data_IF_341178205683
#
_entry.id   IF_341178205683
#
_cell.length_a   1.000
_cell.length_b   1.000
_cell.length_c   1.000
_cell.angle_alpha   90.00
_cell.angle_beta   90.00
_cell.angle_gamma   90.00
#
_symmetry.space_group_name_H-M   'P 1'
#
loop_
_entity.id
_entity.type
_entity.pdbx_description
1 polymer ?
#
# COMPACT_ATOMS: atom_id res chain seq x y z
N UNK A 1 18.96 -2.38 3.89
CA UNK A 1 17.84 -2.02 4.29
C UNK A 1 16.66 -2.53 3.08
N UNK A 2 15.87 -3.06 3.16
CA UNK A 2 14.45 -3.50 2.07
C UNK A 2 13.88 -2.52 2.02
N UNK A 3 13.69 -2.78 0.79
CA UNK A 3 11.82 -1.56 -0.04
C UNK A 3 11.20 -2.66 -0.16
N UNK A 4 9.60 -2.42 0.31
CA UNK A 4 8.53 -3.10 -0.51
C UNK A 4 8.04 -2.31 -1.59
N UNK A 5 7.46 -3.09 -2.62
CA UNK A 5 6.72 -2.39 -3.89
C UNK A 5 5.56 -3.69 -3.82
N UNK A 6 4.51 -2.67 -4.18
CA UNK A 6 3.69 -3.87 -4.15
C UNK A 6 2.78 -3.15 -5.36
N UNK A 7 1.89 -3.93 -6.52
CA UNK A 7 0.53 -3.16 -7.19
C UNK A 7 -0.21 -4.09 -6.97
N UNK A 8 -1.99 -3.44 -6.57
CA UNK A 8 -2.72 -4.02 -6.64
C UNK A 8 -2.96 -5.03 -4.95
N UNK A 9 -3.10 -6.02 -5.14
CA UNK A 9 -3.42 -7.15 -4.24
C UNK A 9 -1.59 -6.92 -3.88
N UNK A 10 -0.79 -6.87 -4.38
CA UNK A 10 0.18 -7.03 -4.19
C UNK A 10 0.79 -5.63 -2.82
N UNK A 11 0.18 -4.56 -3.55
CA UNK A 11 0.18 -3.68 -2.50
C UNK A 11 -0.40 -3.62 -1.03
N UNK A 12 -1.45 -4.60 -1.32
CA UNK A 12 -2.40 -5.01 0.19
C UNK A 12 -0.96 -5.82 0.61
N UNK A 13 -0.53 -6.87 0.52
CA UNK A 13 0.18 -7.79 0.73
C UNK A 13 1.37 -7.26 1.49
N UNK A 14 1.79 -6.17 0.88
CA UNK A 14 3.30 -5.12 1.36
C UNK A 14 2.60 -4.50 2.51
N UNK A 15 1.31 -3.92 2.11
CA UNK A 15 0.68 -3.33 3.63
C UNK A 15 0.66 -4.03 4.64
N UNK A 16 0.15 -5.61 4.61
CA UNK A 16 0.59 -6.65 5.68
C UNK A 16 1.67 -6.37 6.19
N UNK A 17 2.96 -6.84 5.18
CA UNK A 17 4.26 -6.83 5.86
C UNK A 17 3.78 -5.65 6.85
N UNK A 18 4.01 -4.44 6.22
CA UNK A 18 4.37 -3.35 7.23
C UNK A 18 3.67 -3.02 8.78
N UNK A 19 2.56 -3.72 8.64
CA UNK A 19 1.38 -3.88 9.58
C UNK A 19 1.77 -5.22 10.60
N UNK A 20 2.84 -5.93 10.11
CA UNK A 20 2.75 -6.84 10.74
C UNK A 20 3.48 -6.18 12.33
N UNK A 21 3.20 -7.05 13.26
CA UNK A 21 4.00 -7.25 14.46
C UNK A 21 5.41 -7.98 14.35
N UNK A 22 6.44 -7.76 14.04
CA UNK A 22 7.66 -8.36 13.91
C UNK A 22 8.21 -8.51 15.42
N UNK A 23 7.98 -7.92 16.28
CA UNK A 23 8.49 -8.44 17.87
C UNK A 23 7.95 -9.76 17.92
N UNK A 24 6.67 -10.01 17.75
CA UNK A 24 5.81 -11.74 17.87
C UNK A 24 6.68 -12.85 17.37
N UNK A 25 7.84 -12.43 16.66
CA UNK A 25 8.93 -13.28 15.90
C UNK A 25 9.65 -13.23 15.56
N UNK A 26 10.28 -12.61 16.79
CA UNK A 26 11.73 -12.17 17.78
C UNK A 26 12.62 -11.62 16.18
N UNK A 27 12.00 -10.52 15.42
CA UNK A 27 12.47 -10.57 14.31
C UNK A 27 12.56 -8.93 14.11
N UNK A 28 13.63 -8.23 14.07
CA UNK A 28 13.87 -6.41 13.60
C UNK A 28 13.69 -6.16 12.12
N UNK A 29 12.55 -6.12 11.28
CA UNK A 29 12.83 -5.69 10.07
C UNK A 29 13.55 -4.56 9.81
N UNK A 30 14.85 -4.73 8.62
CA UNK A 30 14.91 -3.35 7.90
C UNK A 30 14.62 -3.04 6.86
N UNK A 31 12.98 -2.74 7.49
CA UNK A 31 12.52 -1.91 6.44
C UNK A 31 12.54 -0.44 5.90
N UNK A 32 13.12 0.36 4.96
CA UNK A 32 13.25 1.55 5.15
C UNK A 32 12.70 2.31 4.02
N UNK A 33 11.45 1.52 3.56
CA UNK A 33 10.55 2.34 2.71
C UNK A 33 9.46 1.09 1.86
N UNK A 34 8.47 1.78 1.58
CA UNK A 34 7.51 1.21 0.56
C UNK A 34 6.82 2.11 -0.34
N UNK A 35 6.41 1.42 -1.55
CA UNK A 35 5.67 1.65 -2.74
C UNK A 35 4.41 0.76 -2.94
N UNK A 36 3.52 1.94 -2.61
CA UNK A 36 2.27 0.72 -2.74
C UNK A 36 1.44 1.10 -4.03
N UNK A 37 1.03 0.39 -5.22
CA UNK A 37 0.60 1.20 -5.97
C UNK A 37 -0.90 0.53 -6.43
N UNK A 38 -1.95 1.62 -6.46
CA UNK A 38 -3.45 1.10 -6.77
C UNK A 38 -3.55 -0.03 -6.05
N UNK A 39 -3.63 -0.16 -4.67
CA UNK A 39 -3.69 -0.98 -3.29
C UNK A 39 -5.20 -1.20 -2.67
N UNK A 40 -5.30 -2.27 -2.37
CA UNK A 40 -6.58 -2.11 -1.52
C UNK A 40 -6.50 -2.46 0.10
N UNK A 41 -6.87 -1.93 0.64
CA UNK A 41 -6.47 -1.49 1.92
C UNK A 41 -8.08 -1.86 3.13
N UNK A 42 -9.35 -1.81 2.86
CA UNK A 42 -10.09 -2.63 3.15
C UNK A 42 -11.03 -3.29 2.20
N UNK A 43 -10.56 -4.59 2.84
CA UNK A 43 -11.70 -5.83 2.46
C UNK A 43 -13.07 -6.30 2.93
N UNK A 44 -13.49 -5.37 3.52
CA UNK A 44 -15.10 -4.93 3.50
C UNK A 44 -15.89 -4.98 2.53
N UNK A 45 -15.58 -4.00 1.41
CA UNK A 45 -16.16 -4.04 0.70
C UNK A 45 -16.48 -4.90 -0.54
N UNK A 46 -15.17 -5.90 -0.95
CA UNK A 46 -14.89 -6.84 -1.20
C UNK A 46 -15.96 -8.35 -1.05
N UNK A 47 -16.77 -8.43 0.14
CA UNK A 47 -17.42 -9.79 0.53
C UNK A 47 -18.75 -9.43 -0.25
N UNK A 48 -19.15 -8.24 -1.36
CA UNK A 48 -20.32 -8.03 -1.89
C UNK A 48 -20.16 -8.14 -3.26
N UNK A 49 -19.00 -8.67 -3.85
CA UNK A 49 -18.14 -8.43 -5.01
C UNK A 49 -18.07 -10.13 -5.54
N UNK A 50 -17.70 -10.15 -7.02
CA UNK A 50 -17.05 -11.60 -7.76
C UNK A 50 -15.62 -11.82 -6.91
N UNK A 51 -14.98 -10.87 -6.74
CA UNK A 51 -13.60 -11.65 -6.11
C UNK A 51 -13.51 -12.69 -4.85
N UNK A 52 -15.00 -12.29 -4.01
CA UNK A 52 -14.81 -13.51 -2.61
C UNK A 52 -15.38 -14.46 -3.19
N UNK A 53 -16.11 -14.49 -4.48
CA UNK A 53 -16.69 -15.89 -5.09
C UNK A 53 -15.28 -16.91 -4.93
N UNK A 54 -14.51 -16.56 -5.38
CA UNK A 54 -12.73 -17.35 -5.12
C UNK A 54 -12.45 -17.07 -3.12
N UNK A 55 -12.32 -16.15 -3.28
CA UNK A 55 -11.80 -15.77 -1.98
C UNK A 55 -12.18 -16.63 -0.52
N UNK A 56 -13.90 -16.61 -0.94
CA UNK A 56 -14.47 -17.23 0.16
C UNK A 56 -14.65 -16.50 1.53
N UNK A 57 -14.20 -15.43 1.71
CA UNK A 57 -14.15 -14.59 3.11
C UNK A 57 -15.14 -14.31 4.15
N UNK A 58 -15.31 -14.24 4.83
CA UNK A 58 -16.27 -14.23 5.83
C UNK A 58 -15.91 -12.97 6.27
N UNK A 59 -16.79 -12.04 6.75
CA UNK A 59 -16.44 -10.52 7.38
C UNK A 59 -15.55 -10.63 8.65
N UNK A 60 -15.44 -11.59 9.15
CA UNK A 60 -14.41 -11.67 10.70
C UNK A 60 -12.97 -11.64 9.50
N UNK A 61 -12.83 -12.35 8.69
CA UNK A 61 -11.41 -12.34 7.92
C UNK A 61 -11.22 -11.19 6.91
N UNK A 62 -12.53 -10.49 6.29
CA UNK A 62 -11.81 -9.28 5.88
C UNK A 62 -11.25 -8.74 6.93
N UNK A 63 -11.87 -8.43 7.84
CA UNK A 63 -11.75 -7.30 9.09
C UNK A 63 -10.42 -7.51 9.28
N UNK A 64 -9.90 -8.83 9.86
CA UNK A 64 -8.72 -9.02 9.99
C UNK A 64 -7.61 -8.82 9.22
N UNK A 65 -7.70 -9.02 7.89
CA UNK A 65 -6.94 -8.34 6.87
C UNK A 65 -6.82 -7.24 6.13
N UNK A 66 -7.97 -6.52 6.68
CA UNK A 66 -7.48 -5.12 6.28
C UNK A 66 -6.56 -3.99 6.98
N UNK A 67 -5.66 -3.67 6.02
CA UNK A 67 -4.45 -2.88 6.52
C UNK A 67 -4.78 -1.93 6.88
N UNK A 68 -6.00 -1.18 6.86
CA UNK A 68 -6.52 0.23 7.52
C UNK A 68 -6.53 -0.11 9.15
N UNK A 69 -7.05 -1.00 9.41
CA UNK A 69 -7.40 -1.68 10.52
C UNK A 69 -5.96 -2.31 11.53
N UNK A 70 -5.04 -2.36 10.85
CA UNK A 70 -3.73 -2.89 11.42
C UNK A 70 -2.70 -2.00 11.71
N UNK A 71 -3.05 -0.37 11.26
CA UNK A 71 -1.86 0.62 11.51
C UNK A 71 -1.24 0.91 12.75
N UNK A 72 -1.76 -0.02 13.77
CA UNK A 72 -1.38 0.12 14.86
C UNK A 72 0.08 -0.82 15.24
N UNK A 73 0.13 -1.75 14.14
CA UNK A 73 0.84 -2.74 13.89
C UNK A 73 2.65 -1.56 13.89
N UNK A 74 3.70 -1.94 14.55
CA UNK A 74 4.44 -0.51 14.30
C UNK A 74 5.20 -0.80 13.05
N UNK A 75 4.94 0.01 12.02
CA UNK A 75 5.36 0.91 10.89
C UNK A 75 6.87 1.05 11.23
N UNK A 76 8.09 0.34 10.82
CA UNK A 76 9.45 0.65 11.43
C UNK A 76 9.88 2.43 10.99
N UNK A 77 9.99 2.50 12.18
CA UNK A 77 10.17 4.60 12.58
C UNK A 77 11.12 4.91 11.10
N UNK A 78 11.88 4.54 10.68
CA UNK A 78 12.69 4.66 9.56
C UNK A 78 12.23 4.50 8.08
N UNK A 79 10.57 3.43 8.04
CA UNK A 79 10.00 3.68 6.55
C UNK A 79 9.61 4.32 6.34
N UNK A 80 9.98 4.86 4.81
CA UNK A 80 8.89 5.94 4.46
C UNK A 80 7.96 5.32 3.47
N UNK A 81 6.40 5.53 3.58
CA UNK A 81 5.48 4.93 2.71
C UNK A 81 5.07 5.96 1.85
N UNK A 82 5.32 5.18 0.17
CA UNK A 82 4.60 6.03 -0.63
C UNK A 82 3.64 5.22 -1.51
N UNK A 83 1.83 6.03 -1.31
CA UNK A 83 1.27 5.54 -2.10
C UNK A 83 0.68 6.28 -3.01
N UNK A 84 0.81 5.07 -4.30
CA UNK A 84 0.29 6.15 -5.68
C UNK A 84 -1.19 5.20 -6.30
N UNK A 85 -1.98 6.25 -6.58
CA UNK A 85 -2.98 5.66 -7.49
C UNK A 85 -3.53 6.19 -8.55
N UNK A 86 -3.75 5.66 -9.63
CA UNK A 86 -4.07 6.25 -11.02
C UNK A 86 -5.08 7.35 -10.66
N UNK A 87 -5.26 8.05 -11.48
CA UNK A 87 -6.90 9.03 -12.23
C UNK A 87 -7.93 8.36 -12.59
N UNK A 88 -7.50 7.21 -13.21
CA UNK A 88 -8.70 6.02 -14.15
C UNK A 88 -8.82 4.91 -13.16
N UNK A 89 -8.74 4.63 -12.01
CA UNK A 89 -8.65 3.78 -10.86
C UNK A 89 -10.07 3.83 -10.82
N UNK A 90 -10.82 3.01 -9.92
CA UNK A 90 -11.74 2.93 -9.59
C UNK A 90 -11.83 3.54 -8.30
N UNK A 91 -13.60 4.33 -8.15
CA UNK A 91 -13.91 4.91 -6.78
C UNK A 91 -13.13 4.37 -5.69
N UNK A 92 -12.82 3.26 -5.85
CA UNK A 92 -12.95 2.40 -3.93
C UNK A 92 -11.46 2.27 -4.26
N UNK A 93 -10.10 2.07 -5.08
CA UNK A 93 -9.03 2.18 -5.20
C UNK A 93 -8.44 3.54 -4.61
N UNK A 94 -9.11 4.49 -5.12
CA UNK A 94 -8.81 6.29 -4.78
C UNK A 94 -9.26 6.13 -3.55
N UNK A 95 -10.41 6.14 -2.99
CA UNK A 95 -10.96 6.00 -1.66
C UNK A 95 -10.23 5.32 -0.42
N UNK A 96 -9.99 3.79 -0.99
CA UNK A 96 -9.00 3.19 0.00
C UNK A 96 -7.38 3.92 0.14
N UNK A 97 -6.97 4.34 -0.76
CA UNK A 97 -6.17 4.93 -1.09
C UNK A 97 -5.44 6.12 -0.10
N UNK A 98 -6.48 7.26 0.22
CA UNK A 98 -6.55 8.50 0.82
C UNK A 98 -6.93 8.00 2.61
N UNK A 99 -7.80 7.47 2.46
CA UNK A 99 -7.89 6.42 3.92
C UNK A 99 -7.22 5.93 4.85
N UNK A 100 -6.60 5.10 3.79
CA UNK A 100 -5.39 4.40 4.34
C UNK A 100 -4.10 5.16 4.75
N UNK A 101 -3.57 6.32 3.81
CA UNK A 101 -2.93 7.17 3.82
C UNK A 101 -3.35 8.29 5.05
N UNK A 102 -4.39 8.40 5.58
CA UNK A 102 -4.17 9.22 6.75
C UNK A 102 -4.62 8.87 7.79
N UNK A 103 -5.27 7.31 7.93
CA UNK A 103 -4.63 6.50 9.45
C UNK A 103 -3.27 6.22 9.08
N UNK A 104 -2.52 6.16 8.31
CA UNK A 104 -0.65 5.67 8.32
C UNK A 104 -0.69 7.12 9.30
N UNK A 105 -0.69 8.41 8.50
CA UNK A 105 -0.36 10.19 8.99
C UNK A 105 -0.62 10.16 10.76
N UNK A 106 -2.37 9.46 10.75
CA UNK A 106 -2.45 9.68 11.75
C UNK A 106 -2.12 9.02 13.33
N UNK A 107 -1.06 7.51 12.74
CA UNK A 107 -0.53 6.60 13.47
C UNK A 107 1.32 7.19 13.15
N UNK A 108 1.35 8.44 12.90
CA UNK A 108 2.62 9.09 13.05
C UNK A 108 3.74 8.68 11.73
N UNK A 109 3.22 7.99 10.80
CA UNK A 109 3.68 7.13 10.02
C UNK A 109 4.55 8.37 8.97
N UNK A 110 5.66 8.18 8.42
CA UNK A 110 5.94 8.93 7.35
C UNK A 110 5.50 8.51 5.97
N UNK A 111 4.42 9.17 5.82
CA UNK A 111 3.48 8.67 4.20
C UNK A 111 3.17 9.62 3.54
N UNK A 112 3.18 9.81 1.93
CA UNK A 112 2.92 10.30 0.84
C UNK A 112 1.71 9.81 -0.08
N UNK A 113 0.86 10.37 -0.61
CA UNK A 113 0.64 10.18 -1.64
C UNK A 113 0.11 11.20 -2.52
N UNK A 114 0.32 10.07 -4.01
CA UNK A 114 0.67 10.48 -5.47
C UNK A 114 -0.68 9.79 -6.30
N UNK A 115 -1.32 10.93 -6.96
CA UNK A 115 -2.64 11.04 -7.84
C UNK A 115 -2.39 11.26 -8.80
N UNK A 116 -2.06 9.80 -10.19
CA UNK A 116 -1.50 10.50 -11.17
C UNK A 116 -2.27 10.44 -12.19
N UNK A 117 -2.42 11.49 -12.96
CA UNK A 117 -2.91 12.16 -13.82
C UNK A 117 -3.00 10.90 -15.32
N UNK A 118 -3.99 11.02 -15.78
CA UNK A 118 -3.76 10.11 -17.55
C UNK A 118 -3.57 8.68 -17.31
N UNK A 119 -3.67 8.06 -15.99
CA UNK A 119 -3.37 6.67 -15.69
C UNK A 119 -4.67 6.08 -15.77
N UNK A 120 -4.30 5.01 -15.81
CA UNK A 120 -5.49 3.72 -15.29
C UNK A 120 -4.68 2.76 -14.28
N UNK A 121 -5.42 1.89 -13.90
CA UNK A 121 -4.64 0.65 -13.48
C UNK A 121 -4.02 -0.18 -13.48
N UNK A 122 -3.48 -0.18 -14.92
CA UNK A 122 -2.24 -0.91 -15.32
C UNK A 122 -1.26 -0.35 -15.89
N UNK A 123 -1.42 0.38 -17.02
CA UNK A 123 -0.56 1.48 -17.20
C UNK A 123 0.21 2.37 -16.24
N UNK A 124 -0.55 2.46 -15.04
CA UNK A 124 0.54 3.11 -13.71
C UNK A 124 1.50 2.49 -13.70
N UNK A 125 1.94 1.03 -13.30
CA UNK A 125 3.12 0.14 -13.17
C UNK A 125 3.67 -0.03 -14.73
N UNK A 126 3.08 -0.06 -16.11
CA UNK A 126 4.17 -0.59 -16.97
C UNK A 126 5.01 0.50 -17.30
N UNK A 127 4.47 1.22 -17.06
CA UNK A 127 6.12 2.75 -17.44
C UNK A 127 6.69 3.00 -16.62
N UNK A 128 7.30 1.76 -15.31
CA UNK A 128 8.17 2.08 -14.27
C UNK A 128 9.80 1.98 -14.94
N UNK A 129 9.81 1.00 -15.84
CA UNK A 129 11.35 1.02 -16.77
C UNK A 129 11.13 2.11 -17.10
N UNK A 130 10.51 3.39 -17.10
CA UNK A 130 11.30 4.41 -17.65
C UNK A 130 11.32 5.62 -17.18
N UNK A 131 12.74 5.96 -17.48
CA UNK A 131 13.48 6.84 -15.77
C UNK A 131 13.02 8.14 -16.14
N UNK A 132 12.35 8.55 -17.08
CA UNK A 132 11.39 9.65 -16.98
C UNK A 132 10.27 10.27 -15.83
N UNK A 133 9.42 8.90 -15.72
CA UNK A 133 8.27 8.77 -15.61
C UNK A 133 8.08 8.86 -14.19
N UNK A 134 7.62 9.85 -13.49
CA UNK A 134 7.31 10.49 -11.95
C UNK A 134 7.26 9.30 -10.81
N UNK A 135 6.50 8.27 -11.09
CA UNK A 135 6.76 6.97 -10.14
C UNK A 135 8.13 6.72 -9.98
N UNK A 136 9.13 6.22 -11.25
CA UNK A 136 10.25 5.85 -10.66
C UNK A 136 10.94 6.62 -10.51
N UNK A 137 11.03 8.30 -10.68
CA UNK A 137 11.54 9.00 -9.65
C UNK A 137 11.20 9.27 -8.47
N UNK A 138 10.15 8.98 -8.06
CA UNK A 138 9.88 9.67 -6.28
C UNK A 138 10.02 8.04 -5.80
N UNK A 139 10.19 6.93 -6.82
CA UNK A 139 10.55 5.75 -6.03
C UNK A 139 12.13 5.44 -5.69
N UNK A 140 12.83 6.08 -6.70
CA UNK A 140 14.33 5.55 -6.48
C UNK A 140 14.77 6.95 -5.78
N UNK A 141 13.90 8.52 -5.68
CA UNK A 141 13.90 9.06 -4.62
C UNK A 141 14.04 8.59 -2.85
N UNK A 142 12.84 7.75 -2.52
CA UNK A 142 12.99 7.09 -1.28
C UNK A 142 14.35 6.15 -0.97
N UNK A 143 14.79 5.83 -2.00
CA UNK A 143 16.06 5.08 -1.72
C UNK A 143 17.53 6.06 -1.12
N UNK A 144 17.80 7.57 -1.79
CA UNK A 144 18.98 7.60 -2.15
C UNK A 144 18.62 8.76 -0.68
N UNK A 145 17.78 8.65 0.57
CA UNK A 145 17.36 9.81 1.79
C UNK A 145 18.38 8.79 2.40
N UNK A 146 19.52 9.89 3.46
CA UNK A 146 20.50 8.84 3.77
C UNK A 146 19.25 8.46 5.17
#
# INVERSE_FOLDING_TARGET
>A
GLYLCGHSAGAHLAAMVLATDWAEYEVTPDIKGAVLVSGIYDLEPLLNTYVNEELNMSQEVARRNSPVLCVSGAVPAACEVLLAVAQHDSPEFRRQSREYCQALRSAGCSVSLLDLAGLDHFDIIERLSQDTYILTQVSAGLRRRP
#
